data_IF_543078271277
#
_entry.id   IF_543078271277
#
_cell.length_a   1.000
_cell.length_b   1.000
_cell.length_c   1.000
_cell.angle_alpha   90.00
_cell.angle_beta   90.00
_cell.angle_gamma   90.00
#
_symmetry.space_group_name_H-M   'P 1'
#
loop_
_entity.id
_entity.type
_entity.pdbx_description
1 polymer ?
#
# COMPACT_ATOMS: atom_id res chain seq x y z
N UNK A 1 20.39 0.93 -4.83
CA UNK A 1 18.39 1.06 -4.30
C UNK A 1 17.96 1.96 -5.23
N UNK A 2 16.71 1.92 -5.84
CA UNK A 2 15.60 2.59 -6.10
C UNK A 2 15.05 3.41 -4.54
N UNK A 3 14.90 4.39 -4.98
CA UNK A 3 13.85 4.91 -3.79
C UNK A 3 13.10 5.75 -3.86
N UNK A 4 12.33 6.46 -3.75
CA UNK A 4 11.44 7.51 -3.82
C UNK A 4 10.76 7.32 -5.33
N UNK A 5 11.42 6.45 -6.02
CA UNK A 5 10.45 6.52 -7.74
C UNK A 5 9.21 6.82 -8.22
N UNK A 6 8.19 6.63 -7.22
CA UNK A 6 7.02 7.15 -7.70
C UNK A 6 6.70 8.19 -6.50
N UNK A 7 6.21 9.01 -6.55
CA UNK A 7 5.93 10.14 -5.52
C UNK A 7 4.58 10.93 -5.56
N UNK A 8 4.23 11.05 -4.06
CA UNK A 8 2.84 11.47 -3.67
C UNK A 8 2.17 12.24 -4.71
N UNK A 9 2.63 13.02 -5.88
CA UNK A 9 1.71 14.01 -6.63
C UNK A 9 1.83 13.24 -8.15
N UNK A 10 2.22 11.97 -8.28
CA UNK A 10 2.04 11.25 -9.31
C UNK A 10 2.34 9.73 -8.94
N UNK A 11 0.97 9.10 -8.22
CA UNK A 11 1.70 8.09 -7.61
C UNK A 11 1.26 6.50 -8.77
N UNK A 12 1.67 5.48 -8.75
CA UNK A 12 2.01 4.32 -8.90
C UNK A 12 0.26 4.08 -8.97
N UNK A 13 -0.12 3.39 -9.94
CA UNK A 13 -1.72 2.79 -10.03
C UNK A 13 -1.40 1.59 -9.99
N UNK A 14 -1.37 0.76 -9.01
CA UNK A 14 -1.32 -1.12 -8.95
C UNK A 14 -2.85 -1.50 -8.56
N UNK A 15 -2.59 -3.01 -9.70
CA UNK A 15 -3.68 -3.86 -9.39
C UNK A 15 -3.79 -4.51 -8.62
N UNK A 16 -4.56 -4.45 -7.23
CA UNK A 16 -5.17 -5.25 -6.49
C UNK A 16 -5.32 -7.12 -6.73
N UNK A 17 -4.63 -8.04 -6.94
CA UNK A 17 -4.61 -9.80 -7.57
C UNK A 17 -5.41 -10.20 -6.69
N UNK A 18 -5.26 -10.06 -5.18
CA UNK A 18 -5.38 -10.57 -3.69
C UNK A 18 -5.77 -10.16 -2.45
N UNK A 19 -6.80 -10.37 -1.79
CA UNK A 19 -6.84 -9.90 -0.22
C UNK A 19 -7.16 -10.93 0.72
N UNK A 20 -6.72 -11.84 1.10
CA UNK A 20 -6.72 -12.72 2.27
C UNK A 20 -6.58 -12.18 3.64
N UNK A 21 -7.74 -12.67 4.37
CA UNK A 21 -7.74 -12.36 6.18
C UNK A 21 -6.89 -13.37 6.68
N UNK A 22 -5.45 -13.69 7.08
CA UNK A 22 -4.54 -14.05 7.53
C UNK A 22 -4.39 -14.71 9.53
N UNK A 23 -5.62 -14.20 9.58
CA UNK A 23 -5.72 -14.13 10.95
C UNK A 23 -7.30 -15.71 11.51
N UNK A 24 -7.02 -16.06 12.30
CA UNK A 24 -8.08 -17.19 12.39
C UNK A 24 -9.44 -16.30 13.13
N UNK A 25 -10.91 -17.47 12.95
CA UNK A 25 -11.84 -16.55 13.05
C UNK A 25 -12.24 -15.89 14.50
N UNK A 26 -11.48 -16.67 15.39
CA UNK A 26 -11.75 -15.51 16.76
C UNK A 26 -10.81 -14.81 17.16
N UNK A 27 -9.85 -14.23 16.28
CA UNK A 27 -8.60 -13.01 16.36
C UNK A 27 -9.56 -11.38 16.75
N UNK A 28 -9.05 -10.89 17.55
CA UNK A 28 -9.83 -9.97 18.00
C UNK A 28 -9.39 -9.10 17.22
N UNK A 29 -8.24 -9.23 16.26
CA UNK A 29 -8.26 -8.16 14.93
C UNK A 29 -8.30 -8.44 13.57
N UNK A 30 -8.15 -7.70 12.43
CA UNK A 30 -8.45 -7.94 10.93
C UNK A 30 -6.67 -7.97 10.81
N UNK A 31 -5.87 -8.78 10.31
CA UNK A 31 -5.30 -8.70 9.43
C UNK A 31 -5.10 -9.42 7.43
N UNK A 32 -4.42 -8.95 6.70
CA UNK A 32 -4.83 -9.28 5.67
C UNK A 32 -3.52 -9.25 5.35
N UNK A 33 -3.39 -10.34 4.18
CA UNK A 33 -2.51 -10.61 3.28
C UNK A 33 -2.96 -9.86 1.81
N UNK A 34 -2.54 -8.60 1.13
CA UNK A 34 -2.47 -7.95 0.09
C UNK A 34 -1.53 -8.16 -1.22
N UNK A 35 -1.97 -9.09 -1.87
CA UNK A 35 -1.33 -8.91 -3.46
C UNK A 35 -1.10 -7.75 -4.07
N UNK A 36 -0.53 -7.19 -4.66
CA UNK A 36 -0.96 -6.15 -6.13
C UNK A 36 0.44 -6.27 -6.93
N UNK A 37 -0.41 -6.00 -7.89
CA UNK A 37 0.55 -6.25 -9.06
C UNK A 37 0.93 -4.94 -9.95
N UNK A 38 2.39 -4.91 -9.70
CA UNK A 38 2.80 -3.30 -10.44
C UNK A 38 3.50 -4.03 -11.47
N UNK A 39 3.14 -4.91 -12.60
CA UNK A 39 3.70 -4.98 -14.07
C UNK A 39 5.30 -5.20 -14.00
N UNK A 40 6.05 -4.84 -13.04
CA UNK A 40 7.57 -5.11 -12.92
C UNK A 40 7.57 -3.25 -12.83
N UNK A 41 7.05 -2.59 -13.32
CA UNK A 41 7.07 -0.79 -13.04
C UNK A 41 7.83 -0.18 -11.59
N UNK A 42 7.74 -0.77 -10.60
CA UNK A 42 7.50 -0.57 -9.35
C UNK A 42 8.84 -1.33 -8.53
N UNK A 43 9.87 -1.27 -8.99
CA UNK A 43 11.13 -2.33 -8.25
C UNK A 43 11.10 -2.15 -6.83
N UNK A 44 10.89 -2.22 -5.82
CA UNK A 44 11.68 -2.37 -4.79
C UNK A 44 13.28 -4.10 -4.23
N UNK A 45 13.38 -3.59 -3.10
CA UNK A 45 14.16 -4.74 -1.88
C UNK A 45 14.15 -5.23 -1.29
N UNK A 46 14.83 -6.15 -0.57
CA UNK A 46 13.92 -6.42 0.68
C UNK A 46 14.45 -5.67 1.93
N UNK A 47 13.46 -4.94 2.93
CA UNK A 47 13.12 -4.43 3.50
C UNK A 47 12.84 -2.62 3.76
N UNK A 48 12.46 -2.66 2.14
CA UNK A 48 11.83 -1.48 2.19
C UNK A 48 10.12 -1.52 2.45
N UNK A 49 9.93 -0.37 1.87
CA UNK A 49 8.26 -0.19 2.28
C UNK A 49 8.29 0.81 1.38
N UNK A 50 6.57 0.65 0.89
CA UNK A 50 5.67 1.08 -0.03
C UNK A 50 4.95 2.37 0.64
N UNK A 51 4.34 3.45 -0.19
CA UNK A 51 3.20 4.55 0.60
C UNK A 51 2.10 3.98 -0.42
N UNK A 52 0.94 3.99 0.52
CA UNK A 52 -0.28 3.58 0.16
C UNK A 52 -0.84 4.84 0.48
N UNK A 53 -1.73 5.61 -0.50
CA UNK A 53 -2.50 6.48 -0.72
C UNK A 53 -3.85 6.31 -0.69
N UNK A 54 -5.19 6.43 0.76
CA UNK A 54 -6.07 5.74 0.07
C UNK A 54 -7.02 6.61 -0.83
N UNK A 55 -8.08 6.36 -1.21
CA UNK A 55 -9.13 7.41 -1.86
C UNK A 55 -9.48 8.24 -1.15
N UNK A 56 -10.10 9.27 -1.79
CA UNK A 56 -10.83 10.22 -1.45
C UNK A 56 -10.23 11.54 -0.54
N UNK A 57 -11.15 12.24 0.23
CA UNK A 57 -10.53 13.37 0.95
C UNK A 57 -11.07 13.43 2.16
N UNK A 58 -9.26 13.73 3.24
CA UNK A 58 -10.18 13.85 4.67
C UNK A 58 -11.02 15.01 4.99
N UNK A 59 -12.02 14.43 5.58
CA UNK A 59 -13.27 15.35 5.68
C UNK A 59 -13.20 16.68 6.83
N UNK A 60 -11.75 16.86 7.25
CA UNK A 60 -11.21 18.40 8.27
C UNK A 60 -11.09 19.05 7.15
N UNK A 61 -10.28 18.45 6.20
CA UNK A 61 -9.47 20.27 5.14
C UNK A 61 -10.26 19.84 3.79
N UNK A 62 -10.89 18.88 3.24
CA UNK A 62 -11.16 17.92 2.22
C UNK A 62 -9.58 18.06 0.99
N UNK A 63 -8.70 18.07 1.85
CA UNK A 63 -7.10 17.45 0.89
C UNK A 63 -7.23 16.11 1.15
N UNK A 64 -6.47 15.31 -0.32
CA UNK A 64 -6.22 14.15 -0.10
C UNK A 64 -5.60 13.86 0.93
N UNK A 65 -5.97 12.27 0.92
CA UNK A 65 -4.95 11.84 2.25
C UNK A 65 -3.78 11.67 2.62
N UNK A 66 -3.30 11.75 3.31
CA UNK A 66 -1.82 11.49 3.66
C UNK A 66 -1.63 9.98 3.30
N UNK A 67 0.11 9.94 2.56
CA UNK A 67 0.10 8.36 2.78
C UNK A 67 0.64 7.51 3.86
N UNK A 68 0.42 6.43 3.50
CA UNK A 68 0.57 5.48 4.80
C UNK A 68 1.89 4.60 4.73
N UNK A 69 2.66 4.66 5.54
CA UNK A 69 4.27 3.49 5.36
C UNK A 69 3.58 2.48 5.19
N UNK A 70 3.81 0.92 4.83
CA UNK A 70 3.70 -0.24 4.66
C UNK A 70 4.68 -0.91 4.40
N UNK A 71 5.59 -2.07 5.24
CA UNK A 71 6.30 -2.50 5.09
C UNK A 71 6.37 -3.72 3.82
N UNK A 72 7.15 -4.10 2.73
CA UNK A 72 7.06 -4.79 1.79
C UNK A 72 6.98 -6.31 2.60
N UNK A 73 6.05 -7.60 2.39
CA UNK A 73 6.12 -8.44 2.87
C UNK A 73 6.02 -9.81 2.02
N UNK A 74 6.32 -9.86 0.69
CA UNK A 74 6.58 -10.17 -0.14
C UNK A 74 7.57 -11.24 -0.33
#
# INVERSE_FOLDING_TARGET
VPVNVYKNKSPFTGKVVSTKRIVGPQATGETCHIIIDHDGDFPYWEGQSWGVMPPGTREKDGKPHSVRLYSIAS
#
